data_IF_389048850649
#
_entry.id   IF_389048850649
#
_cell.length_a   1.000
_cell.length_b   1.000
_cell.length_c   1.000
_cell.angle_alpha   90.00
_cell.angle_beta   90.00
_cell.angle_gamma   90.00
#
_symmetry.space_group_name_H-M   'P 1'
#
loop_
_entity.id
_entity.type
_entity.pdbx_description
1 polymer ?
#
# COMPACT_ATOMS: atom_id res chain seq x y z
N UNK A 1 27.26 11.76 -13.62
CA UNK A 1 27.18 11.26 -14.87
C UNK A 1 27.90 12.56 -15.66
N UNK A 2 29.11 11.92 -16.34
CA UNK A 2 30.32 12.47 -17.14
C UNK A 2 29.90 13.37 -18.02
N UNK A 3 30.69 14.57 -17.74
CA UNK A 3 31.10 15.59 -18.99
C UNK A 3 30.90 14.97 -20.38
N UNK A 4 31.45 13.18 -20.88
CA UNK A 4 31.40 13.31 -22.02
C UNK A 4 30.54 12.68 -23.12
N UNK A 5 29.29 12.26 -22.42
CA UNK A 5 28.04 12.05 -23.12
C UNK A 5 27.22 12.97 -23.58
N UNK A 6 27.73 14.18 -23.56
CA UNK A 6 26.62 15.36 -24.57
C UNK A 6 27.32 15.40 -25.93
N UNK A 7 28.84 15.09 -26.26
CA UNK A 7 29.29 15.42 -27.10
C UNK A 7 28.91 14.34 -28.59
N UNK A 8 28.21 13.60 -28.03
CA UNK A 8 28.16 12.40 -29.19
C UNK A 8 27.04 12.37 -29.78
N UNK A 9 25.75 13.53 -29.00
CA UNK A 9 24.63 13.58 -29.49
C UNK A 9 24.76 14.94 -30.57
N UNK A 10 25.84 15.88 -30.80
CA UNK A 10 25.96 16.87 -31.29
C UNK A 10 26.53 16.54 -32.69
N UNK A 11 27.50 15.27 -32.96
CA UNK A 11 27.35 15.27 -34.05
C UNK A 11 26.93 14.61 -35.14
N UNK A 12 25.76 14.41 -34.34
CA UNK A 12 23.95 13.45 -35.48
C UNK A 12 23.26 14.23 -35.84
N UNK A 13 23.31 15.60 -35.38
CA UNK A 13 22.11 17.09 -35.58
C UNK A 13 22.45 17.66 -36.74
N UNK A 14 23.79 17.82 -37.13
CA UNK A 14 24.41 18.07 -38.05
C UNK A 14 23.03 17.86 -39.34
N UNK A 15 22.82 16.85 -39.69
CA UNK A 15 21.87 16.94 -40.72
C UNK A 15 20.69 16.97 -41.09
N UNK A 16 19.89 17.50 -40.21
CA UNK A 16 18.45 18.00 -39.91
C UNK A 16 17.91 19.20 -40.10
N UNK A 17 18.66 20.48 -40.11
CA UNK A 17 18.11 21.51 -40.03
C UNK A 17 19.28 22.41 -40.65
N UNK A 18 19.12 23.02 -41.87
CA UNK A 18 20.57 23.45 -42.36
C UNK A 18 20.02 24.93 -42.24
N UNK A 19 19.57 25.48 -41.90
CA UNK A 19 18.65 26.76 -41.56
C UNK A 19 18.75 27.71 -40.46
N UNK A 20 18.87 27.54 -39.05
CA UNK A 20 18.68 27.66 -38.17
C UNK A 20 20.06 28.64 -37.26
N UNK A 21 20.17 29.50 -36.77
CA UNK A 21 20.74 30.44 -36.20
C UNK A 21 21.35 29.59 -34.91
N UNK A 22 23.05 29.48 -34.37
CA UNK A 22 23.27 28.57 -33.71
C UNK A 22 22.59 29.66 -31.87
N UNK A 23 22.30 30.46 -32.41
CA UNK A 23 22.19 31.57 -31.35
C UNK A 23 20.01 31.66 -31.17
N UNK A 24 19.72 31.09 -32.60
CA UNK A 24 18.17 30.92 -31.60
C UNK A 24 17.94 28.93 -31.39
N UNK A 25 19.22 28.79 -31.26
CA UNK A 25 19.02 27.25 -30.92
C UNK A 25 19.26 26.85 -29.34
N UNK A 26 20.41 28.00 -29.32
CA UNK A 26 20.70 28.17 -27.87
C UNK A 26 19.38 29.01 -26.93
N UNK A 27 18.89 29.62 -27.45
CA UNK A 27 17.83 30.65 -26.85
C UNK A 27 16.51 29.70 -26.79
N UNK A 28 16.13 28.66 -27.70
CA UNK A 28 15.30 27.44 -27.52
C UNK A 28 15.46 26.93 -26.52
N UNK A 29 16.61 26.23 -26.29
CA UNK A 29 17.05 25.33 -24.96
C UNK A 29 16.77 26.06 -23.56
N UNK A 30 17.68 27.24 -23.26
CA UNK A 30 17.57 28.01 -22.60
C UNK A 30 15.79 27.85 -21.97
N UNK A 31 14.92 28.29 -23.05
CA UNK A 31 14.14 28.91 -22.58
C UNK A 31 12.91 27.49 -22.29
N UNK A 32 13.31 25.98 -22.97
CA UNK A 32 12.50 25.17 -22.47
C UNK A 32 13.10 24.56 -21.13
N UNK A 33 14.79 24.69 -20.83
CA UNK A 33 14.51 24.44 -19.71
C UNK A 33 14.52 25.21 -18.24
N UNK A 34 14.49 26.34 -18.50
CA UNK A 34 13.62 27.47 -17.51
C UNK A 34 11.93 27.17 -17.48
N UNK A 35 11.53 26.93 -18.34
CA UNK A 35 10.45 26.64 -18.62
C UNK A 35 9.71 25.22 -17.39
N UNK A 36 10.82 24.30 -17.25
CA UNK A 36 10.55 22.94 -17.10
C UNK A 36 11.37 23.09 -15.29
N UNK A 37 12.25 24.33 -14.75
CA UNK A 37 12.25 24.53 -13.41
C UNK A 37 11.28 25.39 -13.24
N UNK A 38 10.68 26.70 -13.50
CA UNK A 38 9.61 27.20 -12.96
C UNK A 38 8.28 26.25 -13.22
N UNK A 39 7.85 25.22 -13.96
CA UNK A 39 7.11 24.02 -13.58
C UNK A 39 7.21 23.27 -12.45
N UNK A 40 8.54 22.88 -12.60
CA UNK A 40 8.83 22.18 -11.07
C UNK A 40 9.06 22.61 -10.01
N UNK A 41 9.22 24.04 -9.58
CA UNK A 41 9.25 24.69 -8.53
C UNK A 41 7.73 25.45 -8.18
N UNK A 42 7.00 25.41 -9.07
CA UNK A 42 5.56 25.76 -9.17
C UNK A 42 4.42 24.83 -8.44
N UNK A 43 5.09 23.24 -9.10
CA UNK A 43 4.48 21.88 -8.33
C UNK A 43 5.00 21.48 -7.12
N UNK A 44 6.01 22.14 -6.89
CA UNK A 44 6.98 21.79 -5.99
C UNK A 44 5.85 22.92 -4.33
N UNK A 45 5.71 23.39 -5.10
CA UNK A 45 5.38 25.03 -4.09
C UNK A 45 3.90 24.63 -4.03
N UNK A 46 3.03 24.64 -4.83
CA UNK A 46 1.62 23.85 -4.66
C UNK A 46 1.21 22.37 -3.87
N UNK A 47 2.77 21.64 -2.84
CA UNK A 47 1.93 20.64 -2.12
C UNK A 47 2.59 19.53 -2.28
N UNK A 48 3.84 19.50 -3.28
CA UNK A 48 4.12 18.16 -3.55
C UNK A 48 3.53 17.42 -4.69
N UNK A 49 4.12 15.96 -4.58
CA UNK A 49 3.32 14.94 -4.74
C UNK A 49 1.86 15.14 -4.96
N UNK A 50 1.23 15.07 -5.76
CA UNK A 50 -0.38 14.64 -5.90
C UNK A 50 -0.87 13.54 -5.25
N UNK A 51 -1.33 13.57 -4.05
CA UNK A 51 -1.92 12.34 -3.97
C UNK A 51 -2.82 11.97 -4.16
N UNK A 52 -3.32 10.51 -4.70
CA UNK A 52 -4.35 10.19 -5.07
C UNK A 52 -5.71 10.07 -4.70
N UNK A 53 -6.56 11.04 -4.77
CA UNK A 53 -7.73 10.86 -4.12
C UNK A 53 -8.19 9.24 -3.89
N UNK A 54 -8.52 8.80 -5.36
CA UNK A 54 -8.69 7.37 -5.36
C UNK A 54 -8.07 6.53 -4.78
N UNK A 55 -6.96 6.75 -4.75
CA UNK A 55 -6.60 5.29 -3.42
C UNK A 55 -6.53 5.78 -2.22
N UNK A 56 -6.33 7.10 -1.85
CA UNK A 56 -7.12 7.64 0.11
C UNK A 56 -8.87 6.74 -0.21
N UNK A 57 -9.36 6.71 -0.81
CA UNK A 57 -10.92 6.08 -0.74
C UNK A 57 -10.76 4.43 -0.46
N UNK A 58 -10.25 4.32 -1.11
CA UNK A 58 -9.79 2.66 -1.37
C UNK A 58 -9.11 2.19 -0.13
N UNK A 59 -7.86 2.86 0.16
CA UNK A 59 -7.96 2.44 1.56
C UNK A 59 -8.28 3.00 3.01
N UNK A 60 -9.85 3.30 3.09
CA UNK A 60 -10.51 4.04 3.84
C UNK A 60 -10.08 5.30 4.32
N UNK A 61 -9.19 6.14 3.56
CA UNK A 61 -9.07 7.53 4.14
C UNK A 61 -6.76 7.59 4.79
N UNK A 62 -6.50 6.08 4.18
CA UNK A 62 -5.39 6.50 4.34
C UNK A 62 -4.74 6.09 3.04
N UNK A 63 -3.15 5.65 3.23
CA UNK A 63 -2.38 5.45 1.74
C UNK A 63 -2.19 3.77 1.65
N UNK A 64 -1.80 3.39 0.88
CA UNK A 64 -1.26 2.14 0.95
C UNK A 64 -0.79 1.42 1.27
N UNK A 65 0.85 2.40 1.46
CA UNK A 65 2.31 2.57 1.97
C UNK A 65 2.45 2.14 3.71
N UNK A 66 0.83 2.80 4.32
CA UNK A 66 1.23 2.79 5.37
C UNK A 66 0.46 2.06 6.34
N UNK A 67 -0.20 1.02 5.40
CA UNK A 67 -1.13 0.15 5.67
C UNK A 67 -0.35 -1.45 6.59
N UNK A 68 -0.68 -1.32 7.25
CA UNK A 68 0.01 -2.75 8.28
C UNK A 68 -0.73 -4.29 7.44
N UNK A 69 -1.97 -4.09 7.56
CA UNK A 69 -3.16 -4.97 7.52
C UNK A 69 -4.13 -4.81 6.91
N UNK A 70 -5.05 -5.15 6.35
CA UNK A 70 -6.64 -5.25 5.35
C UNK A 70 -6.95 -6.39 5.81
N UNK A 71 -8.40 -6.65 5.59
CA UNK A 71 -9.42 -7.73 4.66
C UNK A 71 -10.45 -6.63 4.35
N UNK A 72 -10.81 -8.09 3.31
CA UNK A 72 -12.50 -7.34 2.92
C UNK A 72 -13.50 -7.10 3.16
N UNK A 73 -14.69 -6.95 2.96
CA UNK A 73 -16.08 -6.43 3.55
C UNK A 73 -16.76 -7.35 4.53
N UNK A 74 -16.20 -8.72 3.09
CA UNK A 74 -16.83 -10.49 3.78
C UNK A 74 -15.80 -10.89 5.10
N UNK A 75 -15.21 -10.52 4.65
CA UNK A 75 -14.41 -11.34 6.07
C UNK A 75 -14.53 -10.33 7.21
N UNK A 76 -14.54 -9.01 7.30
CA UNK A 76 -14.88 -8.52 8.00
C UNK A 76 -15.79 -8.45 8.86
N UNK A 77 -16.91 -8.98 8.11
CA UNK A 77 -18.27 -9.41 8.66
C UNK A 77 -18.66 -10.80 8.83
N UNK A 78 -17.07 -11.94 9.08
CA UNK A 78 -17.27 -13.10 9.38
C UNK A 78 -16.75 -13.61 10.57
N UNK A 79 -17.13 -14.50 11.32
CA UNK A 79 -16.50 -15.21 12.56
C UNK A 79 -14.61 -15.30 12.68
N UNK A 80 -14.60 -15.73 11.88
CA UNK A 80 -13.16 -15.83 12.45
C UNK A 80 -11.94 -14.50 12.58
N UNK A 81 -12.53 -13.28 11.79
CA UNK A 81 -12.12 -12.17 11.73
C UNK A 81 -12.49 -11.41 13.62
N UNK A 82 -13.50 -11.60 13.60
CA UNK A 82 -13.87 -11.22 14.88
C UNK A 82 -13.46 -11.86 16.34
N UNK A 83 -13.08 -13.17 15.77
CA UNK A 83 -13.04 -14.37 16.74
C UNK A 83 -11.24 -13.96 17.65
N UNK A 84 -11.06 -13.74 16.23
CA UNK A 84 -9.18 -13.46 17.00
C UNK A 84 -8.57 -11.94 16.28
N UNK A 85 -9.62 -11.14 16.13
CA UNK A 85 -9.12 -9.60 16.34
C UNK A 85 -8.55 -9.10 17.09
N UNK A 86 -8.26 -9.26 18.50
CA UNK A 86 -8.14 -8.73 19.29
C UNK A 86 -6.33 -9.51 19.51
N UNK A 87 -6.31 -10.53 19.07
CA UNK A 87 -5.10 -11.65 19.70
C UNK A 87 -4.06 -10.46 17.83
N UNK A 88 -4.73 -10.30 16.70
CA UNK A 88 -4.03 -9.74 15.64
C UNK A 88 -4.07 -8.46 16.01
N UNK A 89 -4.65 -7.66 16.52
CA UNK A 89 -4.64 -5.93 16.87
C UNK A 89 -2.87 -6.14 18.12
N UNK A 90 -2.94 -7.26 19.14
CA UNK A 90 -1.88 -6.82 20.52
C UNK A 90 -1.12 -7.15 19.25
N UNK A 91 -0.93 -7.89 18.79
CA UNK A 91 0.47 -8.83 17.87
C UNK A 91 1.01 -7.16 16.90
N UNK A 92 -0.27 -6.73 16.25
CA UNK A 92 0.60 -5.83 15.73
C UNK A 92 0.77 -4.20 16.56
N UNK A 93 0.03 -4.17 17.50
CA UNK A 93 0.60 -3.21 18.55
C UNK A 93 1.65 -3.09 19.42
N UNK A 94 2.46 -4.08 19.40
CA UNK A 94 3.65 -4.53 19.71
C UNK A 94 4.47 -4.19 19.32
N UNK A 95 4.63 -4.63 17.75
CA UNK A 95 5.49 -4.00 16.55
C UNK A 95 5.30 -2.85 16.35
N UNK A 96 4.36 -2.48 16.29
CA UNK A 96 3.72 -0.71 15.99
C UNK A 96 3.59 0.29 16.38
N UNK A 97 4.05 1.57 16.74
CA UNK A 97 3.13 2.61 17.32
C UNK A 97 3.20 4.03 16.96
N UNK A 98 2.42 4.39 16.70
CA UNK A 98 0.79 4.36 16.77
C UNK A 98 -0.05 3.64 15.58
N UNK A 99 -0.57 2.96 16.16
CA UNK A 99 -1.64 1.77 15.40
C UNK A 99 -2.69 2.72 15.35
N UNK A 100 -3.45 2.69 14.08
CA UNK A 100 -5.26 2.88 13.89
C UNK A 100 -6.09 2.12 12.93
N UNK A 101 -7.16 2.04 13.39
CA UNK A 101 -8.01 0.94 12.93
C UNK A 101 -9.12 1.42 12.00
N UNK A 102 -9.11 1.95 10.91
CA UNK A 102 -10.22 2.23 10.08
C UNK A 102 -11.50 1.15 9.62
N UNK A 103 -12.36 1.89 9.84
CA UNK A 103 -13.40 0.48 9.64
C UNK A 103 -14.60 1.29 8.74
N UNK A 104 -14.90 0.53 7.61
CA UNK A 104 -15.88 0.47 6.53
C UNK A 104 -17.25 0.30 7.21
N UNK A 105 -18.16 1.74 6.94
CA UNK A 105 -19.73 1.97 7.04
C UNK A 105 -20.25 0.50 6.35
N UNK A 106 -19.79 -0.15 5.37
CA UNK A 106 -20.52 -1.36 5.16
C UNK A 106 -20.27 -2.40 5.77
N UNK A 107 -19.66 -2.56 6.92
CA UNK A 107 -19.22 -3.80 7.92
C UNK A 107 -20.65 -3.41 8.75
N UNK A 108 -21.35 -4.26 8.99
CA UNK A 108 -22.19 -4.35 9.73
C UNK A 108 -22.17 -3.34 11.42
N UNK A 109 -22.78 -3.05 11.86
CA UNK A 109 -22.99 -2.17 12.93
C UNK A 109 -22.60 -2.87 14.28
N UNK A 110 -22.89 -4.46 14.11
CA UNK A 110 -22.34 -4.80 15.71
C UNK A 110 -20.90 -4.72 15.26
N UNK A 111 -20.23 -5.38 14.46
CA UNK A 111 -18.69 -5.78 14.11
C UNK A 111 -18.08 -4.52 13.98
N UNK A 112 -18.59 -3.20 13.63
CA UNK A 112 -18.39 -1.66 13.86
C UNK A 112 -18.01 -1.40 15.49
N UNK A 113 -19.44 -1.45 16.04
CA UNK A 113 -18.71 -1.35 17.77
C UNK A 113 -17.83 -2.48 18.42
N UNK A 114 -18.15 -3.78 17.99
CA UNK A 114 -16.99 -4.46 18.56
C UNK A 114 -15.41 -4.07 18.22
N UNK A 115 -14.84 -3.63 17.05
CA UNK A 115 -14.06 -3.36 16.40
C UNK A 115 -13.52 -2.34 17.20
N UNK A 116 -14.17 -1.18 17.13
CA UNK A 116 -13.83 -0.05 18.34
C UNK A 116 -13.68 -0.04 19.71
N UNK A 117 -14.68 -1.21 20.27
CA UNK A 117 -14.46 -1.46 21.42
C UNK A 117 -13.00 -2.28 22.04
N UNK A 118 -12.77 -3.39 21.01
CA UNK A 118 -11.02 -3.71 21.26
C UNK A 118 -10.14 -2.99 21.28
N UNK A 119 -10.34 -2.01 19.97
CA UNK A 119 -9.15 -1.14 19.46
C UNK A 119 -8.85 -0.15 20.75
N UNK A 120 -10.14 0.54 21.51
CA UNK A 120 -9.93 1.37 22.43
C UNK A 120 -9.46 0.63 23.78
N UNK A 121 -9.67 -0.48 24.02
CA UNK A 121 -9.04 -0.98 25.06
C UNK A 121 -7.71 -1.91 25.18
N UNK A 122 -7.33 -1.52 24.05
CA UNK A 122 -6.00 -1.36 23.52
C UNK A 122 -5.20 -0.32 23.37
N UNK A 123 -5.92 0.61 23.39
CA UNK A 123 -5.31 1.97 23.53
C UNK A 123 -5.24 2.80 21.87
N UNK A 124 -5.44 2.06 21.16
CA UNK A 124 -5.45 2.08 19.67
C UNK A 124 -6.44 3.28 19.31
N UNK A 125 -6.11 3.53 18.10
CA UNK A 125 -7.30 5.02 17.44
C UNK A 125 -8.15 4.32 16.78
N UNK A 126 -9.39 4.31 16.80
CA UNK A 126 -10.14 3.71 16.15
C UNK A 126 -11.54 4.30 15.05
N UNK A 127 -11.78 4.88 14.01
CA UNK A 127 -12.55 5.13 13.42
C UNK A 127 -13.37 4.48 12.75
N UNK A 128 -14.83 4.60 12.45
CA UNK A 128 -15.68 4.71 11.59
C UNK A 128 -15.31 5.10 10.14
N UNK A 129 -14.87 5.27 8.99
CA UNK A 129 -14.70 5.99 7.87
C UNK A 129 -15.92 6.87 7.31
N UNK A 130 -15.68 7.86 6.45
CA UNK A 130 -17.09 8.44 5.92
C UNK A 130 -17.66 7.47 4.50
N UNK A 131 -18.74 7.92 4.87
CA UNK A 131 -19.53 7.18 3.70
C UNK A 131 -19.18 7.48 2.15
N UNK A 132 -17.56 8.16 2.18
CA UNK A 132 -17.29 8.29 0.78
C UNK A 132 -16.66 7.37 0.31
N UNK A 133 -16.28 6.12 1.22
CA UNK A 133 -15.31 4.77 1.20
C UNK A 133 -16.15 3.87 0.89
N UNK A 134 -17.26 3.94 0.78
CA UNK A 134 -18.42 2.91 0.60
C UNK A 134 -17.65 1.92 -0.70
N UNK A 135 -17.19 2.58 -1.55
CA UNK A 135 -17.09 1.50 -3.16
C UNK A 135 -15.78 0.96 -2.47
N UNK A 136 -15.10 1.02 -1.46
CA UNK A 136 -13.90 0.55 -1.03
C UNK A 136 -13.98 -1.60 -1.17
N UNK A 137 -13.45 -1.80 -1.44
CA UNK A 137 -12.87 -3.41 -1.12
C UNK A 137 -12.98 -3.94 0.27
N UNK A 138 -12.27 -2.78 0.91
CA UNK A 138 -12.00 -3.39 2.20
C UNK A 138 -12.75 -2.89 3.58
N UNK A 139 -13.23 -4.36 4.40
CA UNK A 139 -14.04 -4.04 5.29
C UNK A 139 -12.83 -3.42 6.61
N UNK A 140 -11.90 -3.20 7.02
CA UNK A 140 -11.10 -2.98 7.98
C UNK A 140 -9.32 -2.22 7.36
N UNK A 141 -8.63 -1.77 8.01
CA UNK A 141 -7.47 -1.34 7.45
C UNK A 141 -7.08 -1.07 8.59
N UNK A 142 -6.01 -1.50 8.73
CA UNK A 142 -4.85 -1.15 9.97
C UNK A 142 -3.74 -0.38 9.13
N UNK A 143 -3.04 0.60 9.94
CA UNK A 143 -2.38 1.56 9.41
C UNK A 143 -1.53 1.89 10.67
N UNK A 144 -0.43 2.49 10.51
CA UNK A 144 0.58 3.01 11.11
C UNK A 144 0.89 4.55 10.83
N UNK A 145 1.13 5.54 11.53
CA UNK A 145 1.40 7.03 10.49
C UNK A 145 2.64 7.08 9.87
N UNK A 146 3.40 6.12 9.60
CA UNK A 146 5.00 6.36 8.80
C UNK A 146 4.30 4.94 7.85
N UNK A 147 5.10 5.08 6.79
CA UNK A 147 4.99 3.47 5.19
C UNK A 147 5.78 2.97 6.11
N UNK A 148 5.17 1.71 5.88
CA UNK A 148 5.39 0.39 6.06
C UNK A 148 5.81 -0.65 5.21
N UNK A 149 6.97 -1.34 4.98
CA UNK A 149 7.87 -2.38 3.65
C UNK A 149 6.98 -3.40 4.42
N UNK A 150 5.99 -4.14 3.53
CA UNK A 150 5.10 -5.40 4.01
C UNK A 150 4.51 -5.55 3.00
N UNK A 151 4.92 -6.69 2.31
CA UNK A 151 4.11 -7.25 0.85
C UNK A 151 3.11 -8.18 0.73
N UNK A 152 3.02 -8.16 1.91
CA UNK A 152 1.54 -9.38 1.67
C UNK A 152 0.94 -9.18 3.56
N UNK A 153 -0.06 -8.28 3.07
CA UNK A 153 -1.24 -6.96 3.79
C UNK A 153 -2.61 -7.45 4.11
N UNK A 154 -2.52 -8.69 3.62
CA UNK A 154 -3.99 -9.57 3.49
C UNK A 154 -4.19 -10.08 5.45
N UNK A 155 -5.48 -10.02 6.19
CA UNK A 155 -5.27 -10.35 7.57
C UNK A 155 -5.37 -11.80 7.23
N UNK A 156 -5.68 -12.51 6.20
CA UNK A 156 -6.35 -14.05 6.35
C UNK A 156 -4.88 -15.27 6.31
N UNK A 157 -3.59 -13.94 5.29
CA UNK A 157 -2.51 -14.52 5.07
C UNK A 157 -1.65 -14.67 6.00
N UNK A 158 -1.45 -12.93 6.36
CA UNK A 158 -0.22 -12.63 7.07
C UNK A 158 -0.53 -13.17 8.58
N UNK A 159 -1.42 -13.21 9.61
CA UNK A 159 -2.36 -14.04 10.73
C UNK A 159 -2.97 -15.12 10.27
N UNK A 160 -2.52 -16.40 9.21
CA UNK A 160 -3.09 -17.79 9.04
C UNK A 160 -2.63 -18.92 10.10
N UNK A 161 -1.90 -18.33 10.91
CA UNK A 161 -1.41 -18.80 12.32
C UNK A 161 -2.87 -18.69 13.09
N UNK A 162 -4.01 -18.07 13.26
CA UNK A 162 -5.26 -17.94 14.24
C UNK A 162 -6.26 -18.21 13.27
N UNK A 163 -5.81 -18.80 12.02
CA UNK A 163 -7.12 -19.33 11.03
C UNK A 163 -7.03 -20.72 10.78
N UNK A 164 -5.74 -21.26 11.11
CA UNK A 164 -5.67 -22.62 10.65
C UNK A 164 -6.10 -23.77 12.07
N UNK A 165 -7.73 -23.94 11.90
CA UNK A 165 -7.86 -24.77 13.04
C UNK A 165 -6.86 -26.14 13.43
N UNK A 166 -6.26 -26.45 14.58
CA UNK A 166 -5.66 -27.80 15.05
C UNK A 166 -5.64 -28.73 14.16
N UNK A 167 -4.50 -28.60 13.28
CA UNK A 167 -3.79 -29.67 12.30
C UNK A 167 -2.21 -29.71 13.11
N UNK A 168 -2.48 -30.14 14.16
CA UNK A 168 -1.43 -30.87 15.08
C UNK A 168 -1.41 -32.40 14.49
N UNK A 169 -0.97 -32.67 13.35
CA UNK A 169 -0.65 -33.81 12.63
C UNK A 169 0.85 -34.08 11.78
N UNK A 170 1.59 -34.07 12.58
CA UNK A 170 3.46 -34.60 11.45
C UNK A 170 2.12 -35.29 10.13
N UNK A 171 2.84 -34.44 8.99
CA UNK A 171 2.94 -35.43 7.76
C UNK A 171 4.15 -36.51 7.79
N UNK A 172 3.68 -37.69 8.63
CA UNK A 172 4.57 -38.80 8.21
C UNK A 172 4.52 -38.84 6.93
N UNK A 173 5.65 -38.83 6.27
CA UNK A 173 6.08 -39.54 4.90
C UNK A 173 5.19 -40.34 4.61
N UNK A 174 4.04 -40.33 3.44
CA UNK A 174 3.20 -41.46 2.63
C UNK A 174 4.34 -42.56 1.94
N UNK A 175 4.39 -43.76 2.47
CA UNK A 175 5.64 -44.85 1.59
C UNK A 175 5.21 -43.87 0.42
N UNK A 176 5.83 -43.56 -0.44
CA UNK A 176 6.11 -43.85 -2.34
C UNK A 176 5.91 -44.58 -2.91
N UNK A 177 5.01 -44.77 -3.98
CA UNK A 177 3.67 -45.71 -4.68
C UNK A 177 5.33 -46.67 -5.54
N UNK A 178 6.28 -45.92 -4.88
CA UNK A 178 7.44 -46.54 -5.42
C UNK A 178 8.27 -47.78 -4.76
N UNK A 179 8.07 -48.05 -3.74
CA UNK A 179 8.65 -48.98 -2.56
C UNK A 179 8.12 -50.64 -2.90
N UNK A 180 7.31 -50.50 -3.87
CA UNK A 180 6.26 -51.61 -4.12
C UNK A 180 6.34 -52.14 -5.57
N UNK A 181 7.65 -51.12 -6.44
CA UNK A 181 8.54 -51.71 -7.55
C UNK A 181 9.75 -52.49 -7.73
N UNK A 182 10.12 -52.58 -6.48
CA UNK A 182 11.68 -53.27 -6.37
C UNK A 182 11.09 -54.29 -5.38
N UNK A 183 10.81 -54.92 -5.06
CA UNK A 183 10.43 -56.50 -4.06
C UNK A 183 10.14 -57.38 -5.13
#
# INVERSE_FOLDING_TARGET
MSFYEIYDNFLCKRFIFPNVSWINFKKVCYTNFMTDINKAIIEKSQGGLKLNPDEQRKFLETFEERVITECSIDEANSAPIHDHFKEILQKISSDYQPVTVKISPEVNSQYQIFYLKIAKDLGCKATIVSSNCKNSPFGLVIHSDHPVEIDEKEIANQFSEFFQADSSQKVEKRPSFWEKLFH
#
